data_IF_050348864375
#
_entry.id   IF_050348864375
#
_cell.length_a   1.000
_cell.length_b   1.000
_cell.length_c   1.000
_cell.angle_alpha   90.00
_cell.angle_beta   90.00
_cell.angle_gamma   90.00
#
_symmetry.space_group_name_H-M   'P 1'
#
loop_
_entity.id
_entity.type
_entity.pdbx_description
1 polymer ?
#
# COMPACT_ATOMS: atom_id res chain seq x y z
N UNK A 1 -1.03 -22.08 -26.08
CA UNK A 1 -0.33 -21.11 -25.92
C UNK A 1 0.38 -20.94 -24.43
N UNK A 2 1.52 -20.61 -24.73
CA UNK A 2 2.95 -20.98 -23.13
C UNK A 2 2.44 -19.51 -22.50
N UNK A 3 1.57 -19.15 -20.96
CA UNK A 3 1.59 -18.00 -21.01
C UNK A 3 2.23 -17.84 -19.26
N UNK A 4 3.02 -16.67 -18.85
CA UNK A 4 3.76 -16.62 -17.91
C UNK A 4 3.03 -16.39 -16.98
N UNK A 5 2.65 -16.60 -15.68
CA UNK A 5 2.01 -16.80 -14.61
C UNK A 5 2.41 -15.88 -13.57
N UNK A 6 1.23 -15.24 -13.06
CA UNK A 6 1.33 -13.87 -12.37
C UNK A 6 1.14 -13.66 -10.86
N UNK A 7 2.09 -13.04 -10.18
CA UNK A 7 1.48 -12.73 -8.89
C UNK A 7 0.77 -11.73 -8.18
N UNK A 8 0.16 -11.20 -7.81
CA UNK A 8 -0.67 -9.82 -7.36
C UNK A 8 -0.49 -9.37 -6.23
N UNK A 9 0.45 -8.23 -5.93
CA UNK A 9 0.61 -7.68 -4.78
C UNK A 9 0.04 -6.30 -4.44
N UNK A 10 -0.99 -6.58 -3.60
CA UNK A 10 -1.51 -5.50 -3.62
C UNK A 10 -0.84 -3.74 -3.04
N UNK A 11 -2.08 -2.62 -2.83
CA UNK A 11 -1.42 -1.86 -2.42
C UNK A 11 -2.02 -1.31 -0.70
N UNK A 12 -1.99 -0.22 -0.18
CA UNK A 12 -2.52 -0.36 1.23
C UNK A 12 -3.58 0.01 1.35
N UNK A 13 -4.99 -0.85 1.86
CA UNK A 13 -6.27 -1.28 1.81
C UNK A 13 -6.48 -1.66 0.64
N UNK A 14 -5.57 -2.47 -0.07
CA UNK A 14 -5.75 -2.92 -1.22
C UNK A 14 -5.93 -4.80 -1.29
N UNK A 15 -6.61 -5.33 -0.14
CA UNK A 15 -7.15 -6.64 -0.05
C UNK A 15 -7.67 -6.15 1.38
N UNK A 16 -9.00 -7.48 1.46
CA UNK A 16 -9.48 -7.95 2.81
C UNK A 16 -8.82 -8.01 4.05
N UNK A 17 -9.29 -7.95 4.81
CA UNK A 17 -9.14 -8.52 6.19
C UNK A 17 -10.14 -8.74 6.92
N UNK A 18 -10.03 -9.91 7.74
CA UNK A 18 -11.44 -10.63 8.84
C UNK A 18 -10.48 -10.56 10.33
N UNK A 19 -11.68 -10.37 11.14
CA UNK A 19 -11.83 -9.97 12.38
C UNK A 19 -12.33 -10.31 13.29
N UNK A 20 -12.04 -11.22 14.53
CA UNK A 20 -12.75 -12.09 15.59
C UNK A 20 -12.15 -11.16 16.46
N UNK A 21 -14.04 -10.75 17.63
CA UNK A 21 -13.53 -9.98 18.89
C UNK A 21 -14.23 -11.10 20.47
N UNK A 22 -13.11 -10.45 21.19
CA UNK A 22 -12.96 -10.66 22.31
C UNK A 22 -12.59 -9.91 22.83
N UNK A 23 -13.56 -8.39 23.07
CA UNK A 23 -12.46 -6.97 23.51
C UNK A 23 -13.06 -7.08 25.38
N UNK A 24 -12.21 -6.35 25.64
CA UNK A 24 -12.54 -6.15 27.17
C UNK A 24 -13.34 -4.60 27.56
N UNK A 25 -13.39 -3.99 26.91
CA UNK A 25 -13.68 -2.78 26.59
C UNK A 25 -14.53 -2.38 25.54
N UNK A 26 -15.22 -1.31 24.86
CA UNK A 26 -15.69 -1.19 23.78
C UNK A 26 -15.39 0.62 23.70
N UNK A 27 -15.89 1.48 22.77
CA UNK A 27 -16.00 2.99 23.00
C UNK A 27 -17.48 3.47 23.18
N UNK A 28 -18.23 2.42 22.42
CA UNK A 28 -19.71 2.50 22.49
C UNK A 28 -20.60 1.15 22.81
N UNK A 29 -21.47 1.21 23.74
CA UNK A 29 -22.36 0.70 24.02
C UNK A 29 -23.54 -0.32 22.78
N UNK A 30 -23.30 -0.11 21.81
CA UNK A 30 -23.31 -0.26 20.65
C UNK A 30 -22.31 -1.16 19.57
N UNK A 31 -21.22 -0.94 20.33
CA UNK A 31 -20.03 -1.62 19.48
C UNK A 31 -20.02 -3.43 20.07
N UNK A 32 -19.66 -4.33 19.10
CA UNK A 32 -19.79 -5.21 19.55
C UNK A 32 -18.36 -5.67 20.94
N UNK A 33 -18.80 -6.68 21.58
CA UNK A 33 -17.60 -6.76 22.42
C UNK A 33 -16.88 -7.93 21.66
N UNK A 34 -17.86 -9.16 20.89
CA UNK A 34 -17.20 -10.82 21.12
C UNK A 34 -18.34 -11.12 20.16
N UNK A 35 -17.60 -11.58 19.16
CA UNK A 35 -18.23 -12.44 17.68
C UNK A 35 -17.85 -13.90 17.72
N UNK A 36 -18.78 -14.59 17.34
CA UNK A 36 -18.64 -15.90 17.30
C UNK A 36 -17.61 -16.48 16.20
N UNK A 37 -17.43 -16.19 15.31
CA UNK A 37 -16.79 -16.24 14.01
C UNK A 37 -16.12 -14.93 13.66
N UNK A 38 -15.02 -15.10 12.48
CA UNK A 38 -14.28 -13.84 11.63
C UNK A 38 -15.57 -13.11 11.09
N UNK A 39 -15.38 -12.05 10.84
CA UNK A 39 -16.32 -11.02 9.95
C UNK A 39 -15.26 -10.08 9.27
N UNK A 40 -15.76 -9.62 8.04
CA UNK A 40 -15.02 -8.94 6.74
C UNK A 40 -14.74 -7.71 8.19
N UNK A 41 -13.29 -7.05 7.89
CA UNK A 41 -13.46 -5.92 9.20
C UNK A 41 -13.21 -4.59 7.82
N UNK A 42 -12.05 -5.44 6.92
CA UNK A 42 -11.89 -4.17 5.48
C UNK A 42 -12.08 -5.21 4.36
N UNK A 43 -12.58 -4.85 3.27
CA UNK A 43 -13.64 -3.20 2.97
C UNK A 43 -14.68 -3.98 3.77
N UNK A 44 -15.59 -2.88 4.78
CA UNK A 44 -16.97 -3.61 4.66
C UNK A 44 -17.37 -2.14 4.90
N UNK A 45 -18.31 -1.33 3.70
CA UNK A 45 -19.18 -0.20 3.90
C UNK A 45 -19.52 0.11 5.06
N UNK A 46 -20.40 -1.21 5.99
CA UNK A 46 -21.50 -0.81 6.71
C UNK A 46 -20.35 -0.05 8.30
N UNK A 47 -19.13 -0.56 8.24
CA UNK A 47 -18.55 -1.10 9.06
C UNK A 47 -17.85 0.77 8.98
N UNK A 48 -17.88 1.58 7.99
CA UNK A 48 -17.57 2.58 7.71
C UNK A 48 -19.44 3.95 7.76
N UNK A 49 -20.22 3.60 7.96
CA UNK A 49 -20.95 4.49 8.56
C UNK A 49 -20.64 5.12 9.64
N UNK A 50 -21.33 6.71 9.65
CA UNK A 50 -20.88 7.85 11.00
C UNK A 50 -20.98 6.99 11.89
N UNK A 51 -22.23 6.54 12.27
CA UNK A 51 -22.62 5.48 13.94
C UNK A 51 -21.59 4.63 14.37
N UNK A 52 -21.05 3.60 13.19
CA UNK A 52 -19.88 2.72 13.57
C UNK A 52 -18.64 3.23 13.54
N UNK A 53 -18.12 3.75 12.93
CA UNK A 53 -16.58 4.56 12.77
C UNK A 53 -15.99 4.35 14.16
N UNK A 54 -15.97 4.79 15.08
CA UNK A 54 -15.36 4.51 16.11
C UNK A 54 -15.22 3.05 16.40
N UNK A 55 -16.01 2.09 16.34
CA UNK A 55 -15.93 0.94 16.48
C UNK A 55 -15.06 0.25 15.49
N UNK A 56 -15.33 0.70 14.37
CA UNK A 56 -14.31 0.12 13.26
C UNK A 56 -13.03 0.39 13.51
N UNK A 57 -12.58 1.43 13.90
CA UNK A 57 -11.80 2.31 14.46
C UNK A 57 -10.71 1.42 15.36
N UNK A 58 -11.34 1.44 16.65
CA UNK A 58 -11.07 0.89 17.77
C UNK A 58 -10.28 -0.78 17.40
N UNK A 59 -11.10 -1.43 16.44
CA UNK A 59 -11.26 -2.71 16.34
C UNK A 59 -9.73 -2.52 14.86
N UNK A 60 -9.63 -2.12 14.49
CA UNK A 60 -8.62 -1.72 13.18
C UNK A 60 -7.52 -1.31 13.28
N UNK A 61 -7.53 -0.61 14.26
CA UNK A 61 -6.38 0.16 15.00
C UNK A 61 -5.28 -0.85 15.20
N UNK A 62 -3.89 -0.78 15.25
CA UNK A 62 -2.69 -1.47 16.23
C UNK A 62 -2.38 -0.26 17.27
N UNK A 63 -1.39 -0.84 18.56
CA UNK A 63 -1.30 -1.03 19.06
C UNK A 63 0.38 -0.91 19.36
N UNK A 64 1.42 -0.05 19.42
CA UNK A 64 2.71 0.05 19.11
C UNK A 64 3.08 0.58 20.48
N UNK A 65 4.26 -1.05 20.54
CA UNK A 65 4.96 -1.19 21.99
C UNK A 65 6.33 -0.36 21.40
N UNK A 66 6.62 0.80 22.67
CA UNK A 66 7.95 1.44 22.49
C UNK A 66 9.21 0.45 23.18
N UNK A 67 8.83 -0.17 23.38
CA UNK A 67 9.94 -0.99 24.16
C UNK A 67 10.60 -2.47 23.21
N UNK A 68 9.46 -2.74 22.55
CA UNK A 68 9.76 -4.04 21.55
C UNK A 68 9.71 -3.41 20.21
N UNK A 69 9.44 -1.93 19.93
CA UNK A 69 9.43 -1.54 18.50
C UNK A 69 8.81 -2.26 17.54
N UNK A 70 7.43 -2.76 18.19
CA UNK A 70 6.55 -4.10 17.12
C UNK A 70 5.20 -3.43 17.54
N UNK A 71 4.26 -3.26 16.53
CA UNK A 71 2.66 -3.11 16.76
C UNK A 71 1.98 -4.90 17.27
N UNK A 72 1.23 -4.70 17.56
CA UNK A 72 0.13 -6.23 18.17
C UNK A 72 -1.34 -5.53 17.52
N UNK A 73 -1.93 -6.26 17.49
CA UNK A 73 -3.54 -5.87 17.59
C UNK A 73 -3.79 -5.29 18.56
N UNK A 74 -5.61 -4.39 18.37
CA UNK A 74 -6.15 -4.17 19.52
C UNK A 74 -6.46 -5.19 20.68
N UNK A 75 -6.42 -4.80 22.16
CA UNK A 75 -6.73 -6.09 23.10
C UNK A 75 -8.14 -6.35 22.47
N UNK A 76 -7.98 -7.73 22.72
CA UNK A 76 -8.83 -8.48 22.26
C UNK A 76 -9.53 -8.80 20.66
N UNK A 77 -8.81 -8.22 19.64
CA UNK A 77 -9.01 -8.29 18.69
C UNK A 77 -8.09 -9.55 17.81
N UNK A 78 -8.50 -10.53 17.21
CA UNK A 78 -7.59 -10.98 16.31
C UNK A 78 -8.22 -10.57 14.66
N UNK A 79 -7.02 -10.70 13.83
CA UNK A 79 -6.85 -10.05 12.79
C UNK A 79 -6.29 -10.98 11.77
N UNK A 80 -6.72 -11.37 10.66
CA UNK A 80 -5.96 -12.63 9.93
C UNK A 80 -6.68 -11.95 8.61
N UNK A 81 -5.82 -12.03 7.29
CA UNK A 81 -5.34 -11.75 5.91
C UNK A 81 -6.27 -12.82 5.40
N UNK A 82 -7.18 -13.05 4.82
CA UNK A 82 -8.05 -14.13 3.92
C UNK A 82 -7.67 -14.15 2.50
N UNK A 83 -7.86 -15.06 2.18
CA UNK A 83 -7.43 -15.58 0.20
C UNK A 83 -6.08 -15.63 -0.11
N UNK A 84 -5.20 -15.90 0.31
CA UNK A 84 -3.70 -16.14 0.25
C UNK A 84 -3.66 -17.12 -0.54
N UNK A 85 -3.14 -16.63 -2.09
CA UNK A 85 -3.03 -17.72 -3.41
C UNK A 85 -4.07 -17.33 -4.17
N UNK A 86 -4.99 -17.24 -3.40
CA UNK A 86 -6.44 -16.70 -4.25
C UNK A 86 -6.59 -15.33 -5.02
N UNK A 87 -7.56 -15.25 -5.91
CA UNK A 87 -7.33 -13.69 -6.11
C UNK A 87 -8.76 -12.93 -5.95
N UNK A 88 -9.92 -13.81 -4.75
CA UNK A 88 -11.17 -12.75 -4.60
C UNK A 88 -10.49 -11.67 -4.02
N UNK A 89 -9.87 -12.01 -2.90
CA UNK A 89 -9.76 -10.60 -1.89
C UNK A 89 -8.32 -9.66 -2.13
N UNK A 90 -8.24 -9.92 -3.35
CA UNK A 90 -7.14 -8.63 -4.08
C UNK A 90 -8.33 -7.97 -5.35
N UNK A 91 -9.50 -8.89 -5.96
CA UNK A 91 -10.15 -8.61 -6.95
C UNK A 91 -11.09 -7.47 -6.06
N UNK A 92 -11.70 -7.69 -5.26
CA UNK A 92 -12.55 -7.10 -4.44
C UNK A 92 -12.21 -7.36 -2.88
N UNK A 93 -12.75 -5.91 -2.83
CA UNK A 93 -12.06 -4.99 -1.72
C UNK A 93 -13.03 -5.13 -0.59
N UNK A 94 -14.64 -6.08 -0.77
CA UNK A 94 -16.11 -6.17 -0.45
C UNK A 94 -16.81 -7.35 -0.78
N UNK A 95 -16.72 -8.25 0.20
CA UNK A 95 -17.45 -9.19 -0.55
C UNK A 95 -18.78 -9.06 -1.35
N UNK A 96 -19.74 -8.01 -1.11
CA UNK A 96 -20.68 -7.94 -1.80
C UNK A 96 -20.64 -7.66 -3.32
N UNK A 97 -19.29 -7.11 -3.92
CA UNK A 97 -18.59 -6.73 -4.57
C UNK A 97 -19.23 -6.05 -5.67
N UNK A 98 -19.64 -4.95 -5.12
CA UNK A 98 -19.94 -3.32 -5.89
C UNK A 98 -18.50 -3.00 -6.54
N UNK A 99 -19.31 -2.28 -7.97
CA UNK A 99 -18.12 -2.15 -8.27
C UNK A 99 -17.11 -0.87 -7.72
N UNK A 100 -18.20 -0.03 -6.77
CA UNK A 100 -16.98 0.89 -6.54
C UNK A 100 -16.07 0.30 -5.39
N UNK A 101 -15.91 -1.04 -4.81
CA UNK A 101 -14.68 -1.71 -4.01
C UNK A 101 -14.26 -2.50 -5.03
N UNK A 102 -14.25 -2.49 -6.52
CA UNK A 102 -13.34 -2.97 -7.55
C UNK A 102 -11.94 -2.67 -7.47
N UNK A 103 -10.62 -3.36 -7.34
CA UNK A 103 -9.35 -3.25 -7.68
C UNK A 103 -9.04 -4.11 -8.42
N UNK A 104 -8.36 -5.33 -8.34
CA UNK A 104 -7.74 -5.75 -9.08
C UNK A 104 -8.53 -6.57 -10.18
N UNK A 105 -10.14 -6.38 -10.31
CA UNK A 105 -10.93 -7.38 -10.47
C UNK A 105 -10.60 -7.12 -12.30
N UNK A 106 -10.93 -5.68 -12.55
CA UNK A 106 -10.53 -5.83 -14.43
C UNK A 106 -9.54 -6.54 -15.14
N UNK A 107 -8.53 -6.54 -14.52
CA UNK A 107 -6.70 -6.71 -15.19
C UNK A 107 -7.38 -8.43 -14.90
N UNK A 108 -7.63 -9.25 -13.72
CA UNK A 108 -7.78 -10.47 -13.43
C UNK A 108 -8.65 -11.04 -14.36
N UNK A 109 -10.24 -10.42 -14.94
CA UNK A 109 -11.14 -10.46 -15.41
C UNK A 109 -10.55 -11.00 -17.08
N UNK A 110 -10.02 -9.87 -17.67
CA UNK A 110 -9.10 -9.77 -18.78
C UNK A 110 -7.91 -10.57 -19.05
N UNK A 111 -7.21 -10.89 -17.72
CA UNK A 111 -6.02 -12.62 -18.14
C UNK A 111 -7.06 -13.42 -18.14
N UNK A 112 -7.97 -13.72 -17.28
CA UNK A 112 -8.75 -15.17 -17.67
C UNK A 112 -9.17 -15.08 -18.99
N UNK A 113 -9.75 -14.20 -19.12
CA UNK A 113 -9.87 -14.52 -20.96
C UNK A 113 -8.91 -14.47 -21.98
N UNK A 114 -7.51 -14.39 -21.60
CA UNK A 114 -6.78 -15.02 -22.35
C UNK A 114 -6.33 -16.29 -22.20
N UNK A 115 -7.06 -17.00 -20.70
CA UNK A 115 -6.81 -18.39 -20.74
C UNK A 115 -5.99 -18.20 -19.51
N UNK A 116 -5.88 -17.90 -18.94
CA UNK A 116 -5.24 -17.80 -17.41
C UNK A 116 -6.24 -18.66 -16.29
N UNK A 117 -6.10 -18.62 -15.45
CA UNK A 117 -6.62 -19.35 -14.41
C UNK A 117 -6.61 -18.91 -12.68
N UNK A 118 -7.80 -18.61 -12.03
CA UNK A 118 -7.66 -17.96 -10.38
C UNK A 118 -7.03 -18.93 -10.23
N UNK A 119 -6.59 -18.95 -8.62
CA UNK A 119 -5.39 -19.98 -7.94
C UNK A 119 -5.15 -21.13 -8.81
N UNK A 120 -4.46 -20.27 -9.74
CA UNK A 120 -3.05 -21.60 -10.53
C UNK A 120 -2.49 -20.83 -10.92
N UNK A 121 -2.59 -20.23 -12.52
CA UNK A 121 -1.80 -19.27 -12.85
C UNK A 121 -1.83 -17.38 -12.82
N UNK A 122 -3.15 -17.28 -12.34
CA UNK A 122 -2.88 -16.25 -11.31
C UNK A 122 -3.33 -16.30 -10.15
N UNK A 123 -2.50 -15.39 -9.06
CA UNK A 123 -2.72 -15.65 -7.89
C UNK A 123 -2.77 -14.16 -6.55
N UNK A 124 -3.51 -14.37 -5.90
CA UNK A 124 -3.42 -13.12 -4.95
C UNK A 124 -2.33 -13.41 -4.02
N UNK A 125 -1.61 -11.91 -3.66
CA UNK A 125 -0.20 -12.16 -2.32
C UNK A 125 -0.95 -11.46 -1.46
N UNK A 126 -2.32 -11.32 -0.88
CA UNK A 126 -2.91 -10.24 -0.03
C UNK A 126 -2.08 -10.09 1.61
N UNK A 127 -2.03 -9.18 2.00
CA UNK A 127 -1.01 -9.31 3.51
C UNK A 127 -1.81 -7.87 4.16
N UNK A 128 -1.34 -7.98 5.49
CA UNK A 128 -1.65 -7.23 6.32
C UNK A 128 -1.24 -5.78 6.44
N UNK A 129 -1.33 -4.93 5.71
CA UNK A 129 -1.32 -3.71 4.76
C UNK A 129 -1.01 -2.52 5.92
N UNK A 130 -1.51 -2.73 7.49
CA UNK A 130 -1.15 -1.86 8.49
C UNK A 130 0.13 -1.59 8.54
N UNK A 131 0.94 -2.80 8.14
CA UNK A 131 2.37 -3.27 9.21
C UNK A 131 3.23 -2.74 8.00
N UNK A 132 4.46 -2.85 8.11
CA UNK A 132 5.60 -2.39 7.63
C UNK A 132 6.26 -3.64 7.29
N UNK A 133 7.27 -3.45 6.25
CA UNK A 133 8.09 -4.83 5.50
C UNK A 133 8.73 -6.03 7.13
N UNK A 134 9.36 -4.81 7.88
CA UNK A 134 10.06 -5.28 9.01
C UNK A 134 9.11 -6.35 9.79
N UNK A 135 7.81 -6.14 10.19
CA UNK A 135 6.31 -7.28 10.59
C UNK A 135 6.07 -8.04 9.97
N UNK A 136 6.37 -8.50 8.50
CA UNK A 136 5.98 -8.70 7.86
C UNK A 136 6.88 -10.16 7.22
N UNK A 137 7.48 -11.35 7.90
CA UNK A 137 7.83 -11.77 7.62
C UNK A 137 7.60 -13.43 6.93
N UNK A 138 6.42 -13.75 8.01
CA UNK A 138 5.40 -14.96 7.45
C UNK A 138 5.14 -14.40 5.79
N UNK A 139 4.79 -13.27 6.12
CA UNK A 139 4.36 -13.14 4.43
C UNK A 139 5.16 -13.12 3.37
N UNK A 140 6.77 -12.99 3.84
CA UNK A 140 7.43 -12.94 3.01
C UNK A 140 8.42 -14.62 2.62
N UNK A 141 8.10 -15.43 3.86
CA UNK A 141 8.23 -16.70 3.83
C UNK A 141 7.03 -16.77 2.72
N UNK A 142 5.67 -17.01 3.04
CA UNK A 142 4.69 -17.71 2.07
C UNK A 142 4.28 -17.07 0.82
N UNK A 143 5.18 -15.36 0.20
CA UNK A 143 5.21 -15.29 -1.03
C UNK A 143 6.30 -16.43 -1.52
N UNK A 144 7.43 -16.64 -0.84
CA UNK A 144 8.49 -17.53 -1.50
C UNK A 144 7.49 -18.65 -2.03
N UNK A 145 7.25 -19.65 -0.74
CA UNK A 145 6.56 -20.75 -1.35
C UNK A 145 4.79 -20.68 -2.27
N UNK A 146 4.29 -19.47 -2.45
CA UNK A 146 3.39 -19.27 -3.37
C UNK A 146 3.91 -18.83 -4.61
N UNK A 147 5.23 -18.37 -4.78
CA UNK A 147 6.00 -17.98 -6.02
C UNK A 147 6.79 -19.85 -6.62
N UNK A 148 7.09 -19.80 -5.80
CA UNK A 148 8.27 -21.97 -6.24
C UNK A 148 6.74 -23.04 -6.61
N UNK A 149 5.74 -22.43 -6.17
CA UNK A 149 4.49 -23.85 -6.13
C UNK A 149 3.63 -23.50 -7.33
N UNK A 150 3.91 -22.01 -7.50
CA UNK A 150 2.81 -21.40 -8.76
C UNK A 150 3.97 -21.57 -10.05
N UNK A 151 5.05 -21.47 -9.57
CA UNK A 151 6.05 -22.09 -10.91
C UNK A 151 6.28 -23.42 -11.14
N UNK A 152 6.10 -24.24 -9.94
CA UNK A 152 6.01 -25.64 -10.74
C UNK A 152 4.28 -26.15 -11.34
N UNK A 153 3.60 -25.77 -10.41
CA UNK A 153 2.42 -26.11 -11.30
C UNK A 153 1.96 -25.82 -12.50
N UNK A 154 2.55 -24.42 -13.21
CA UNK A 154 2.54 -23.81 -14.83
C UNK A 154 4.04 -24.54 -15.11
N UNK A 155 4.45 -25.72 -15.38
CA UNK A 155 5.02 -25.91 -16.02
C UNK A 155 6.78 -25.57 -16.01
N UNK A 156 7.01 -25.14 -14.91
CA UNK A 156 8.31 -24.64 -14.45
C UNK A 156 8.38 -23.12 -15.15
N UNK A 157 7.38 -22.33 -15.21
CA UNK A 157 7.09 -20.90 -16.41
C UNK A 157 7.29 -19.95 -14.88
N UNK A 158 8.84 -19.27 -15.21
CA UNK A 158 8.99 -17.89 -14.34
C UNK A 158 7.42 -17.27 -13.66
N UNK A 159 7.34 -16.22 -13.35
CA UNK A 159 6.25 -15.35 -12.69
C UNK A 159 6.58 -14.33 -13.12
N UNK A 160 5.38 -13.62 -13.49
CA UNK A 160 5.40 -11.74 -13.68
C UNK A 160 4.88 -11.40 -12.30
N UNK A 161 5.33 -10.46 -11.56
CA UNK A 161 4.80 -10.45 -10.49
C UNK A 161 4.10 -8.82 -11.23
N UNK A 162 3.01 -8.34 -10.28
CA UNK A 162 2.15 -7.08 -10.41
C UNK A 162 2.08 -6.65 -9.23
N UNK A 163 2.51 -5.64 -8.99
CA UNK A 163 2.41 -4.79 -8.02
C UNK A 163 1.48 -3.15 -8.02
N UNK A 164 0.81 -3.01 -7.01
CA UNK A 164 0.07 -1.84 -7.21
C UNK A 164 0.63 -1.08 -5.72
N UNK A 165 0.92 0.51 -5.89
CA UNK A 165 0.98 1.34 -5.19
C UNK A 165 2.07 0.99 -3.94
N UNK A 166 1.74 0.59 -2.47
CA UNK A 166 2.48 0.57 -1.71
C UNK A 166 3.26 -1.56 -2.10
N UNK A 167 2.21 -1.85 -2.82
CA UNK A 167 2.57 -3.58 -2.85
C UNK A 167 4.29 -3.68 -4.17
N UNK A 168 4.49 -2.36 -4.65
CA UNK A 168 5.60 -2.32 -5.15
C UNK A 168 7.23 -2.09 -4.14
N UNK A 169 7.14 -1.04 -3.15
CA UNK A 169 8.19 -1.45 -2.34
C UNK A 169 8.05 -2.86 -1.67
N UNK A 170 7.30 -3.35 -1.25
CA UNK A 170 6.92 -4.41 -0.34
C UNK A 170 7.70 -5.13 -1.56
N UNK A 171 7.69 -5.78 -2.71
CA UNK A 171 8.30 -6.30 -3.52
C UNK A 171 9.59 -6.48 -3.58
N UNK A 172 9.54 -4.61 -3.84
CA UNK A 172 11.30 -4.58 -3.85
C UNK A 172 12.05 -4.93 -2.34
N UNK A 173 11.38 -5.07 -1.34
CA UNK A 173 11.92 -5.54 0.10
C UNK A 173 11.91 -7.02 0.11
N UNK A 174 10.89 -7.60 -0.36
CA UNK A 174 11.30 -9.00 -0.72
C UNK A 174 12.05 -9.38 -1.59
N UNK A 175 12.35 -8.90 -3.19
CA UNK A 175 13.30 -9.22 -3.61
C UNK A 175 14.95 -9.05 -3.63
N UNK A 176 15.09 -8.03 -2.47
CA UNK A 176 16.55 -7.62 -1.96
C UNK A 176 16.69 -8.52 -0.80
N UNK A 177 15.86 -9.32 -0.43
CA UNK A 177 16.30 -10.53 0.39
C UNK A 177 16.52 -11.26 -0.42
N UNK A 178 15.93 -12.34 -1.62
CA UNK A 178 16.15 -13.27 -2.27
C UNK A 178 17.91 -13.20 -3.12
N UNK A 179 18.32 -14.22 -3.16
CA UNK A 179 19.53 -14.40 -3.64
C UNK A 179 19.19 -14.16 -5.65
N UNK A 180 20.43 -13.56 -6.12
CA UNK A 180 20.31 -13.30 -7.94
C UNK A 180 20.00 -14.75 -8.25
N UNK A 181 20.11 -16.27 -7.92
CA UNK A 181 19.87 -17.30 -8.72
C UNK A 181 18.65 -17.58 -8.46
N UNK A 182 17.47 -17.53 -7.06
CA UNK A 182 16.33 -17.68 -7.07
C UNK A 182 15.57 -17.13 -7.54
N UNK A 183 15.95 -15.57 -7.94
CA UNK A 183 15.48 -14.53 -8.64
C UNK A 183 15.55 -14.75 -10.18
N UNK A 184 16.74 -15.34 -10.64
CA UNK A 184 16.92 -15.78 -11.72
C UNK A 184 16.13 -17.18 -12.55
N UNK A 185 15.64 -18.07 -11.69
CA UNK A 185 15.20 -19.06 -11.62
C UNK A 185 13.69 -18.53 -11.89
N UNK A 186 13.26 -17.96 -10.74
CA UNK A 186 11.51 -18.06 -10.54
C UNK A 186 10.60 -16.60 -10.97
N UNK A 187 11.54 -15.59 -11.52
CA UNK A 187 10.99 -14.33 -11.62
C UNK A 187 11.51 -13.87 -13.11
N UNK A 188 10.20 -13.55 -13.80
CA UNK A 188 10.10 -13.18 -15.25
C UNK A 188 10.48 -11.93 -15.48
N UNK A 189 9.70 -11.08 -14.74
CA UNK A 189 9.53 -9.53 -14.41
C UNK A 189 9.07 -9.40 -13.52
N UNK A 190 9.21 -7.95 -13.06
CA UNK A 190 8.17 -7.12 -12.01
C UNK A 190 7.49 -6.04 -12.82
N UNK A 191 5.97 -5.88 -12.77
CA UNK A 191 5.17 -4.62 -13.35
C UNK A 191 4.75 -3.76 -12.65
N UNK A 192 5.31 -2.77 -12.28
CA UNK A 192 4.64 -1.81 -11.31
C UNK A 192 4.23 -0.87 -11.40
N UNK A 193 2.84 -0.86 -11.14
CA UNK A 193 1.52 -0.05 -11.38
C UNK A 193 1.50 1.27 -10.34
N UNK A 194 2.01 2.28 -10.77
CA UNK A 194 1.81 3.49 -9.30
C UNK A 194 2.76 3.36 -8.07
N UNK A 195 4.31 2.54 -9.01
CA UNK A 195 4.99 2.36 -7.37
C UNK A 195 5.15 3.64 -6.10
N UNK A 196 5.18 3.62 -5.28
CA UNK A 196 5.42 4.35 -4.16
C UNK A 196 7.43 3.85 -3.73
N UNK A 197 7.80 4.91 -4.52
CA UNK A 197 9.34 4.21 -4.27
C UNK A 197 10.06 5.57 -3.16
N UNK A 198 9.81 6.65 -3.32
CA UNK A 198 10.31 7.63 -1.98
C UNK A 198 9.08 8.05 -1.10
N UNK A 199 8.25 7.56 -0.32
CA UNK A 199 6.96 7.97 -0.11
C UNK A 199 6.34 8.87 -0.97
N UNK A 200 5.04 9.51 -0.12
CA UNK A 200 3.88 10.46 -0.62
C UNK A 200 3.62 11.36 0.40
N UNK A 201 3.69 12.45 -0.12
CA UNK A 201 3.34 13.94 1.35
C UNK A 201 1.68 13.75 1.88
N UNK A 202 0.74 12.79 0.51
CA UNK A 202 -0.18 12.50 1.85
C UNK A 202 -0.32 12.07 3.05
N UNK A 203 0.45 10.96 3.45
CA UNK A 203 0.88 11.03 4.58
C UNK A 203 1.07 11.66 5.81
N UNK A 204 1.61 12.70 5.56
CA UNK A 204 1.67 14.11 6.32
C UNK A 204 0.39 14.28 7.03
N UNK A 205 -0.53 14.18 5.86
CA UNK A 205 -2.05 15.10 5.97
C UNK A 205 -2.59 13.88 6.85
N UNK A 206 -2.71 12.28 6.97
CA UNK A 206 -3.35 11.43 7.72
C UNK A 206 -2.19 11.33 9.18
N UNK A 207 -0.69 11.43 9.16
CA UNK A 207 -0.52 11.88 10.75
C UNK A 207 -1.46 13.07 11.38
N UNK A 208 -1.26 14.49 10.67
CA UNK A 208 -1.81 15.37 11.21
C UNK A 208 -3.35 15.20 11.47
N UNK A 209 -4.08 15.56 10.31
CA UNK A 209 -5.27 15.74 10.71
C UNK A 209 -6.50 14.63 10.20
N UNK A 210 -5.93 13.09 10.14
CA UNK A 210 -6.55 12.31 8.86
C UNK A 210 -7.15 12.22 7.53
N UNK A 211 -7.80 11.35 7.19
CA UNK A 211 -7.92 11.17 5.74
C UNK A 211 -10.12 10.72 6.08
N UNK A 212 -10.96 10.76 5.05
CA UNK A 212 -12.15 10.32 5.21
C UNK A 212 -12.46 8.85 4.68
N UNK A 213 -11.15 8.45 4.05
CA UNK A 213 -11.06 6.90 3.11
C UNK A 213 -12.07 7.23 2.08
N UNK A 214 -11.78 8.38 1.55
CA UNK A 214 -13.17 8.63 0.46
C UNK A 214 -14.56 8.98 0.80
N UNK A 215 -15.00 8.65 1.75
CA UNK A 215 -16.18 8.40 2.24
C UNK A 215 -16.89 9.93 2.98
N UNK A 216 -17.78 10.69 1.73
CA UNK A 216 -17.58 12.43 2.16
C UNK A 216 -18.38 12.42 3.18
N UNK A 217 -19.34 11.88 3.91
CA UNK A 217 -19.83 11.96 5.75
C UNK A 217 -18.89 11.49 6.71
N UNK A 218 -17.97 11.05 6.45
CA UNK A 218 -17.01 10.81 7.73
C UNK A 218 -16.02 12.03 7.53
N UNK A 219 -15.81 12.04 9.09
CA UNK A 219 -14.77 13.34 9.38
C UNK A 219 -13.61 12.62 9.46
N UNK A 220 -12.61 13.36 8.74
CA UNK A 220 -10.97 13.06 8.88
C UNK A 220 -10.42 12.97 10.54
N UNK A 221 -10.91 13.74 11.24
CA UNK A 221 -10.39 13.50 13.10
C UNK A 221 -10.74 12.19 13.23
N UNK A 222 -12.22 11.39 12.94
CA UNK A 222 -12.90 10.39 13.85
C UNK A 222 -11.42 9.77 13.57
N UNK A 223 -10.82 9.09 11.73
CA UNK A 223 -10.17 7.86 11.50
C UNK A 223 -9.02 7.86 11.69
N UNK A 224 -8.22 9.34 11.72
CA UNK A 224 -6.51 9.81 12.07
C UNK A 224 -6.17 8.33 13.22
N UNK A 225 -6.97 8.19 14.24
CA UNK A 225 -6.33 7.34 15.33
C UNK A 225 -5.94 6.13 14.59
N UNK A 226 -6.80 5.46 13.72
CA UNK A 226 -6.41 4.25 12.80
C UNK A 226 -5.22 4.25 12.15
N UNK A 227 -5.43 5.21 11.29
CA UNK A 227 -3.94 5.55 10.33
C UNK A 227 -2.45 6.16 10.76
N UNK A 228 -2.62 6.57 11.95
CA UNK A 228 -1.75 7.07 12.84
C UNK A 228 -0.69 5.71 13.54
N UNK A 229 -1.75 4.80 13.61
CA UNK A 229 -1.25 3.63 14.16
C UNK A 229 -1.04 2.64 13.36
N UNK A 230 -0.70 2.47 11.99
CA UNK A 230 -0.40 2.01 10.92
C UNK A 230 1.40 2.38 10.84
N UNK A 231 2.54 1.57 11.01
CA UNK A 231 3.15 1.32 10.65
C UNK A 231 4.13 1.44 9.50
N UNK A 232 3.26 0.91 8.37
CA UNK A 232 2.69 1.46 6.31
C UNK A 232 2.91 3.12 6.42
N UNK A 233 2.28 3.70 7.21
CA UNK A 233 1.54 4.92 6.91
C UNK A 233 3.05 6.00 7.57
N UNK A 234 3.70 5.67 8.13
CA UNK A 234 5.27 6.26 8.58
C UNK A 234 6.15 5.93 7.75
N UNK A 235 6.01 4.60 7.25
CA UNK A 235 7.11 4.10 6.24
C UNK A 235 7.09 4.95 4.92
N UNK A 236 5.72 4.96 4.69
CA UNK A 236 5.67 5.84 3.14
C UNK A 236 5.78 7.26 3.39
N UNK A 237 5.99 7.61 4.39
CA UNK A 237 6.60 9.14 4.34
C UNK A 237 7.68 9.45 3.24
N UNK A 238 7.43 11.34 2.96
CA UNK A 238 8.46 11.12 1.60
C UNK A 238 9.93 11.20 2.45
N UNK A 239 11.21 10.67 1.49
CA UNK A 239 12.48 10.33 1.94
C UNK A 239 13.11 11.52 1.51
N UNK A 240 14.26 11.95 2.36
CA UNK A 240 15.21 12.53 1.90
C UNK A 240 16.09 12.27 0.43
N UNK A 241 15.87 11.18 0.24
CA UNK A 241 16.14 10.63 -1.43
C UNK A 241 15.39 11.02 -2.81
N UNK A 242 14.69 11.96 -2.75
CA UNK A 242 13.65 12.27 -3.49
C UNK A 242 12.83 13.73 -3.09
N UNK A 243 12.77 14.12 -1.74
CA UNK A 243 12.66 15.54 -1.35
C UNK A 243 14.32 16.16 -0.71
N UNK A 244 14.19 17.75 -1.15
CA UNK A 244 15.02 18.01 -0.59
C UNK A 244 14.83 18.39 0.89
N UNK A 245 16.25 18.91 1.16
CA UNK A 245 16.11 18.98 2.76
C UNK A 245 15.58 20.40 3.34
N UNK A 246 15.67 21.21 2.29
CA UNK A 246 15.27 22.86 2.21
C UNK A 246 13.72 22.57 1.72
N UNK A 247 13.07 21.41 1.35
CA UNK A 247 11.84 21.83 0.44
C UNK A 247 10.68 21.61 1.72
N UNK A 248 9.96 22.68 2.21
CA UNK A 248 8.55 22.69 2.92
C UNK A 248 7.31 21.56 2.69
N UNK A 249 6.78 20.76 3.07
CA UNK A 249 6.13 19.21 3.03
C UNK A 249 4.64 20.40 3.70
N UNK A 250 5.13 20.45 5.14
CA UNK A 250 4.10 21.05 5.88
C UNK A 250 4.09 22.26 6.41
N UNK A 251 3.25 23.11 6.22
CA UNK A 251 3.82 24.78 6.91
C UNK A 251 2.57 25.35 8.33
N UNK A 252 2.52 24.64 9.51
CA UNK A 252 1.84 25.25 10.46
C UNK A 252 2.07 26.82 11.19
N UNK A 253 0.98 27.25 11.85
CA UNK A 253 1.27 28.41 12.46
C UNK A 253 2.86 28.78 13.36
N UNK A 254 3.48 27.50 13.50
CA UNK A 254 4.15 27.61 14.51
C UNK A 254 5.80 27.14 13.56
N UNK A 255 5.40 26.48 12.82
CA UNK A 255 6.83 26.44 11.93
C UNK A 255 6.52 25.56 10.71
N UNK A 256 7.60 25.58 9.60
CA UNK A 256 7.73 24.54 8.71
C UNK A 256 8.15 23.56 8.99
N UNK A 257 7.59 22.30 8.13
CA UNK A 257 8.61 21.16 8.12
C UNK A 257 8.72 20.40 6.88
N UNK A 258 10.27 20.01 6.71
CA UNK A 258 10.43 19.11 5.79
C UNK A 258 10.91 18.10 6.31
N UNK A 259 11.60 17.10 5.42
CA UNK A 259 11.90 15.48 5.32
C UNK A 259 13.07 15.57 6.65
N UNK A 260 13.66 16.39 6.87
CA UNK A 260 14.53 16.48 8.36
C UNK A 260 13.61 16.79 9.51
N UNK A 261 13.13 17.51 9.34
CA UNK A 261 11.79 17.96 10.58
C UNK A 261 10.95 17.12 11.27
N UNK A 262 10.70 15.44 11.16
CA UNK A 262 9.97 14.59 11.35
C UNK A 262 9.51 14.26 12.91
N UNK A 263 10.80 14.14 13.64
CA UNK A 263 11.09 14.00 15.40
C UNK A 263 9.80 15.17 15.97
N UNK A 264 10.35 16.70 14.72
CA UNK A 264 9.36 17.85 15.28
C UNK A 264 7.89 17.91 15.18
N UNK A 265 7.72 17.54 13.85
CA UNK A 265 6.57 17.43 13.07
C UNK A 265 5.73 16.64 14.30
N UNK A 266 6.24 15.32 14.63
CA UNK A 266 5.28 14.31 14.97
C UNK A 266 5.34 14.60 16.79
N UNK A 267 6.26 15.82 17.29
CA UNK A 267 6.43 15.88 18.31
C UNK A 267 5.24 17.46 18.43
N UNK A 268 5.01 17.74 17.33
CA UNK A 268 3.90 19.23 17.57
C UNK A 268 2.72 18.49 17.02
N UNK A 269 2.00 17.32 16.73
CA UNK A 269 0.79 16.53 16.11
C UNK A 269 0.75 15.83 17.74
N UNK A 270 1.51 15.58 18.80
CA UNK A 270 1.23 15.02 19.86
C UNK A 270 1.41 12.92 19.52
N UNK A 271 1.96 13.22 18.82
CA UNK A 271 2.12 11.75 18.44
C UNK A 271 3.12 10.89 17.98
N UNK A 272 4.55 10.69 19.45
CA UNK A 272 5.42 10.59 18.80
C UNK A 272 6.04 9.28 18.65
N UNK A 273 5.06 8.05 19.10
CA UNK A 273 5.27 6.97 18.59
C UNK A 273 4.99 6.74 17.41
N UNK A 274 4.66 7.81 15.97
CA UNK A 274 4.74 7.95 15.08
C UNK A 274 5.94 8.25 14.22
N UNK A 275 6.90 8.55 15.16
CA UNK A 275 8.43 8.95 15.04
C UNK A 275 8.97 8.19 14.95
N UNK A 276 8.99 7.22 16.27
CA UNK A 276 9.72 5.62 16.49
C UNK A 276 9.10 4.31 15.33
N UNK A 277 7.95 4.88 15.05
CA UNK A 277 7.76 3.45 13.82
C UNK A 277 8.33 4.33 12.25
N UNK A 278 8.60 5.59 12.41
CA UNK A 278 9.35 6.26 10.89
C UNK A 278 10.87 5.69 11.23
N UNK A 279 11.64 5.91 12.32
CA UNK A 279 12.79 5.25 12.56
C UNK A 279 12.88 3.82 12.48
N UNK A 280 11.93 3.29 12.48
CA UNK A 280 11.81 1.87 12.56
C UNK A 280 11.68 1.35 11.23
N UNK A 281 11.17 1.95 9.98
CA UNK A 281 10.49 1.86 8.90
C UNK A 281 11.59 2.36 7.30
N UNK A 282 11.95 3.70 8.13
CA UNK A 282 13.02 4.33 7.23
C UNK A 282 13.44 4.03 6.12
N UNK A 283 14.44 2.69 6.78
CA UNK A 283 15.45 2.16 6.03
C UNK A 283 15.59 0.97 5.10
N UNK A 284 14.06 0.64 5.44
CA UNK A 284 13.58 -0.77 4.70
C UNK A 284 13.90 -0.75 3.13
N UNK A 285 13.99 0.36 2.71
CA UNK A 285 13.99 0.70 0.98
C UNK A 285 14.41 1.74 0.67
N UNK A 286 14.98 2.80 1.90
CA UNK A 286 15.96 3.73 1.39
C UNK A 286 16.91 3.49 0.78
N UNK A 287 17.90 2.72 0.92
CA UNK A 287 19.06 2.77 -0.27
C UNK A 287 18.78 2.61 -1.77
N UNK A 288 17.33 2.00 -2.02
CA UNK A 288 16.93 1.91 -3.64
C UNK A 288 17.42 0.74 -4.29
N UNK A 289 17.73 0.29 -3.54
CA UNK A 289 18.67 -0.97 -4.36
C UNK A 289 18.07 -1.97 -5.35
N UNK A 290 18.69 -1.99 -6.47
CA UNK A 290 17.75 -2.39 -7.47
C UNK A 290 17.32 -4.26 -7.24
N UNK A 291 16.25 -4.23 -7.97
CA UNK A 291 15.31 -5.32 -7.27
C UNK A 291 16.20 -7.04 -8.14
N UNK A 292 17.08 -6.60 -9.58
CA UNK A 292 17.87 -7.44 -10.54
C UNK A 292 17.00 -8.55 -10.91
N UNK A 293 15.80 -8.10 -11.35
CA UNK A 293 14.65 -8.58 -12.33
C UNK A 293 14.62 -7.77 -13.53
N UNK A 294 13.62 -8.18 -14.89
CA UNK A 294 13.27 -6.86 -15.38
C UNK A 294 11.75 -6.58 -14.79
N UNK A 295 12.22 -4.91 -14.88
CA UNK A 295 11.04 -4.26 -14.44
C UNK A 295 10.30 -3.31 -15.45
N UNK A 296 9.05 -3.05 -15.36
CA UNK A 296 8.51 -2.21 -16.40
C UNK A 296 8.09 -1.09 -14.96
N UNK A 297 8.35 -0.34 -14.75
CA UNK A 297 7.80 1.30 -14.63
C UNK A 297 6.64 1.70 -14.93
N UNK A 298 5.22 1.58 -14.51
CA UNK A 298 4.04 1.93 -15.12
C UNK A 298 3.67 2.92 -13.88
N UNK A 299 3.21 4.46 -14.65
CA UNK A 299 2.63 5.46 -13.79
C UNK A 299 1.65 6.37 -14.41
N UNK A 300 0.82 6.72 -13.50
CA UNK A 300 -0.08 8.30 -13.81
C UNK A 300 0.98 9.40 -14.03
N UNK A 301 0.44 10.62 -14.72
CA UNK A 301 1.05 11.91 -14.41
C UNK A 301 -0.27 12.77 -15.17
N UNK A 302 -0.20 14.24 -14.29
CA UNK A 302 -1.14 15.39 -14.56
C UNK A 302 -2.24 15.09 -14.18
N UNK A 303 -2.01 14.89 -12.47
CA UNK A 303 -2.90 14.51 -11.73
C UNK A 303 -2.88 15.35 -10.54
N UNK A 304 -3.61 16.18 -10.15
CA UNK A 304 -3.27 17.21 -9.31
C UNK A 304 -2.99 16.21 -7.86
N UNK A 305 -2.12 16.45 -7.64
CA UNK A 305 -1.32 15.37 -5.75
C UNK A 305 -0.87 16.45 -5.44
N UNK A 306 -1.52 15.47 -3.53
CA UNK A 306 -0.95 16.72 -2.25
C UNK A 306 0.83 16.90 -2.37
N UNK A 307 1.15 17.87 -2.74
CA UNK A 307 2.33 19.02 -2.81
C UNK A 307 3.04 19.18 -1.50
N UNK A 308 2.25 20.49 -0.87
CA UNK A 308 2.13 21.09 0.45
C UNK A 308 1.30 21.28 0.99
N UNK A 309 1.22 21.06 2.36
CA UNK A 309 -0.04 21.30 3.50
C UNK A 309 -0.09 22.26 4.33
N UNK A 310 -0.59 23.01 4.14
CA UNK A 310 -0.89 24.69 4.55
C UNK A 310 -1.76 24.57 5.62
N UNK A 311 -2.05 24.66 6.96
CA UNK A 311 -2.25 24.63 8.06
C UNK A 311 -2.25 26.03 8.65
N UNK A 312 -3.07 26.64 9.29
CA UNK A 312 -3.66 27.86 9.92
C UNK A 312 -3.62 27.64 11.29
N UNK A 313 -4.12 28.78 11.95
CA UNK A 313 -4.39 28.61 13.19
C UNK A 313 -5.60 28.08 13.56
N UNK A 314 -6.49 27.50 12.80
CA UNK A 314 -7.42 26.97 13.04
C UNK A 314 -7.65 25.50 12.58
N UNK A 315 -7.14 25.14 11.51
CA UNK A 315 -6.70 24.24 11.12
C UNK A 315 -5.90 23.11 12.07
N UNK A 316 -4.74 23.79 12.28
CA UNK A 316 -3.56 23.05 12.85
C UNK A 316 -3.68 22.20 14.00
N UNK A 317 -4.00 20.99 14.18
CA UNK A 317 -3.79 19.98 13.24
C UNK A 317 -4.96 18.77 13.43
N UNK A 318 -6.04 19.80 14.00
CA UNK A 318 -7.43 18.55 13.41
C UNK A 318 -8.45 18.78 12.43
N UNK A 319 -8.36 19.58 11.59
CA UNK A 319 -9.13 19.82 10.51
C UNK A 319 -8.02 19.83 9.13
N UNK A 320 -8.74 19.11 8.06
CA UNK A 320 -7.51 19.34 6.55
C UNK A 320 -7.20 21.01 6.69
N UNK A 321 -6.06 20.74 5.87
CA UNK A 321 -5.31 21.67 5.60
C UNK A 321 -5.55 22.23 3.92
N UNK A 322 -5.34 23.63 3.86
CA UNK A 322 -5.31 24.35 2.06
C UNK A 322 -3.88 22.85 1.61
N UNK A 323 -3.83 22.61 0.21
CA UNK A 323 -3.15 21.60 -0.19
C UNK A 323 -2.76 22.34 -1.63
N UNK A 324 -1.22 22.81 -1.26
CA UNK A 324 -0.34 23.44 -2.63
C UNK A 324 -0.85 21.20 -3.91
N UNK A 325 -1.29 21.72 -4.94
CA UNK A 325 -0.57 20.26 -5.67
C UNK A 325 0.65 20.57 -6.00
N UNK A 326 1.12 19.43 -6.43
CA UNK A 326 2.13 18.78 -7.50
C UNK A 326 1.89 17.98 -8.43
N UNK A 327 2.98 17.66 -9.65
CA UNK A 327 2.29 17.03 -10.33
C UNK A 327 2.68 15.14 -10.06
N UNK A 328 1.72 14.23 -10.47
CA UNK A 328 1.46 12.75 -10.08
C UNK A 328 0.52 11.86 -10.43
N UNK A 329 -0.39 10.97 -9.74
CA UNK A 329 -0.91 10.30 -9.89
C UNK A 329 -2.44 10.68 -8.98
N UNK A 330 -2.75 11.79 -8.48
CA UNK A 330 -3.18 12.21 -7.72
C UNK A 330 -3.36 11.52 -5.85
N UNK A 331 -2.47 10.96 -5.61
CA UNK A 331 -1.33 9.93 -4.49
C UNK A 331 -0.16 10.15 -4.30
N UNK A 332 0.62 10.06 -5.13
CA UNK A 332 2.16 10.01 -5.36
C UNK A 332 2.68 10.86 -5.86
N UNK A 333 3.62 11.28 -5.31
CA UNK A 333 3.84 12.66 -6.46
C UNK A 333 4.57 11.79 -7.78
N UNK A 334 5.14 12.41 -8.65
CA UNK A 334 5.71 12.40 -9.77
C UNK A 334 7.13 11.81 -9.91
N UNK A 335 7.46 12.75 -8.31
CA UNK A 335 9.03 12.08 -8.20
C UNK A 335 9.23 10.63 -7.15
N UNK A 336 8.73 10.62 -6.39
CA UNK A 336 8.33 9.07 -6.12
C UNK A 336 7.96 7.62 -7.22
N UNK A 337 6.75 8.51 -8.12
CA UNK A 337 6.75 7.06 -9.28
C UNK A 337 7.50 6.85 -9.87
N UNK A 338 8.49 8.16 -10.51
CA UNK A 338 9.66 8.36 -10.89
C UNK A 338 10.79 7.37 -10.41
N UNK A 339 11.06 6.96 -8.93
CA UNK A 339 11.96 6.44 -8.25
C UNK A 339 12.36 5.03 -8.89
N UNK A 340 11.42 4.32 -9.45
CA UNK A 340 11.93 3.03 -10.21
C UNK A 340 13.20 3.34 -11.38
N UNK A 341 12.82 4.75 -11.95
CA UNK A 341 14.21 5.24 -12.99
C UNK A 341 15.50 5.04 -12.31
N UNK A 342 16.17 5.10 -11.04
CA UNK A 342 17.18 5.29 -10.28
C UNK A 342 17.90 3.48 -10.51
N UNK A 343 17.55 2.79 -10.85
CA UNK A 343 17.83 1.19 -11.09
C UNK A 343 18.37 1.17 -12.55
N UNK A 344 18.24 2.29 -13.47
CA UNK A 344 18.73 1.96 -14.59
C UNK A 344 20.18 2.54 -14.68
N UNK A 345 20.67 1.06 -14.88
CA UNK A 345 22.30 1.26 -14.49
C UNK A 345 22.84 0.84 -13.26
N UNK A 346 22.00 0.44 -12.46
CA UNK A 346 22.43 -0.23 -10.89
C UNK A 346 22.47 -1.48 -11.33
N UNK A 347 21.34 -2.30 -12.22
CA UNK A 347 21.00 -3.75 -12.24
C UNK A 347 21.70 -4.34 -14.27
N UNK A 348 21.45 -5.59 -14.46
CA UNK A 348 22.04 -6.09 -15.39
C UNK A 348 20.20 -6.53 -16.62
N UNK A 349 19.28 -6.58 -15.66
CA UNK A 349 17.82 -6.73 -16.26
C UNK A 349 17.64 -5.26 -16.67
N UNK A 350 16.79 -4.79 -17.71
CA UNK A 350 16.11 -3.98 -18.17
C UNK A 350 15.65 -3.52 -17.03
N UNK A 351 15.26 -2.50 -17.26
CA UNK A 351 14.17 -1.25 -16.54
C UNK A 351 13.28 -0.58 -17.84
N UNK A 352 12.43 -1.01 -18.17
CA UNK A 352 11.26 -0.42 -19.61
C UNK A 352 10.15 0.61 -18.13
N UNK A 353 10.02 1.87 -19.06
CA UNK A 353 9.22 2.79 -17.85
C UNK A 353 8.12 3.75 -19.02
N UNK A 354 7.04 3.71 -18.65
CA UNK A 354 5.85 4.04 -19.49
C UNK A 354 4.83 5.19 -18.49
N UNK A 355 4.76 5.70 -19.37
CA UNK A 355 3.31 7.14 -18.29
C UNK A 355 2.24 6.80 -19.07
N UNK A 356 1.30 7.08 -18.52
CA UNK A 356 -0.12 7.08 -18.79
C UNK A 356 -0.72 8.55 -18.42
N UNK A 357 -0.89 9.42 -19.06
CA UNK A 357 -1.25 10.47 -18.77
C UNK A 357 -2.55 10.53 -18.28
N UNK A 358 -2.84 11.65 -17.16
CA UNK A 358 -4.13 11.48 -16.64
C UNK A 358 -4.71 9.98 -15.82
N UNK A 359 -3.87 8.89 -16.07
CA UNK A 359 -4.40 7.92 -14.85
C UNK A 359 -3.93 8.54 -13.48
N UNK A 360 -5.60 8.65 -12.83
CA UNK A 360 -5.30 8.18 -11.46
C UNK A 360 -4.63 7.14 -11.13
N UNK A 361 -4.62 7.18 -9.57
CA UNK A 361 -3.60 6.30 -8.61
C UNK A 361 -4.32 4.75 -8.77
N UNK A 362 -5.84 4.70 -8.65
CA UNK A 362 -6.70 3.55 -8.51
C UNK A 362 -7.29 3.53 -10.20
N UNK A 363 -7.60 4.18 -10.55
CA UNK A 363 -7.69 4.14 -11.93
C UNK A 363 -7.04 3.27 -12.93
N UNK A 364 -5.81 3.51 -12.67
CA UNK A 364 -4.57 2.93 -13.40
C UNK A 364 -4.78 1.46 -13.55
N UNK A 365 -5.71 0.98 -12.72
CA UNK A 365 -6.01 -0.89 -12.51
C UNK A 365 -6.68 -0.65 -13.50
N UNK A 366 -8.08 0.12 -13.96
CA UNK A 366 -9.23 -0.03 -14.98
C UNK A 366 -8.81 0.25 -15.97
N UNK A 367 -7.85 0.81 -16.50
CA UNK A 367 -7.28 1.53 -18.52
C UNK A 367 -7.18 0.35 -18.79
N UNK A 368 -8.39 0.78 -19.90
CA UNK A 368 -7.74 -0.30 -21.19
C UNK A 368 -6.35 -0.25 -21.63
N UNK A 369 -5.85 0.82 -21.33
CA UNK A 369 -4.37 0.90 -22.34
C UNK A 369 -3.38 0.86 -21.17
N UNK A 370 -3.29 0.95 -20.11
CA UNK A 370 -2.88 -0.03 -19.21
C UNK A 370 -2.81 -1.57 -19.44
N UNK A 371 -3.74 -2.30 -19.11
CA UNK A 371 -4.20 -3.55 -19.54
C UNK A 371 -3.52 -4.33 -20.65
N UNK A 372 -4.04 -3.83 -22.36
CA UNK A 372 -3.32 -3.84 -22.92
C UNK A 372 -1.33 -3.66 -22.98
N UNK A 373 -0.88 -3.05 -22.15
CA UNK A 373 0.67 -3.51 -22.05
C UNK A 373 1.09 -4.41 -21.02
N UNK A 374 0.04 -4.37 -20.12
CA UNK A 374 0.38 -5.78 -18.98
C UNK A 374 -0.23 -7.20 -19.90
N UNK A 375 -0.84 -6.85 -21.23
CA UNK A 375 -1.01 -7.83 -22.47
C UNK A 375 0.28 -7.81 -22.78
N UNK A 376 0.97 -7.02 -23.41
CA UNK A 376 1.88 -7.50 -24.34
C UNK A 376 2.99 -8.42 -23.21
N UNK A 377 3.23 -7.30 -22.28
CA UNK A 377 4.46 -7.72 -20.97
C UNK A 377 3.79 -9.56 -20.89
N UNK A 378 2.90 -9.96 -21.11
CA UNK A 378 2.21 -11.33 -20.42
C UNK A 378 2.09 -12.49 -21.44
N UNK A 379 2.21 -11.79 -22.68
CA UNK A 379 1.91 -12.73 -24.11
C UNK A 379 2.90 -12.47 -24.82
N UNK A 380 3.74 -11.77 -24.60
CA UNK A 380 5.39 -11.79 -25.36
C UNK A 380 6.03 -13.10 -25.58
N UNK A 381 6.28 -14.38 -25.98
CA UNK A 381 6.74 -15.13 -26.00
C UNK A 381 7.90 -15.30 -26.81
#
# INVERSE_FOLDING_TARGET
>A
MSFVSSSFVPGDGGSELEAKLDKPVVPHLYCLKKTPDFFTLWLSLDELLPLVIDCFVDNMRLVYDNTTHKTSNSPGVDIRVPGFGDTDTVEWLDPTRLNVTSYFNQIVTVMVSWGYERGKSVRGAPYDFRKAPNELGEFYEALSDLIEDTYKQNNNTKIVIIGHSMGNPITLYFLNQKSQPWKDKFIRSHISLAGVWGGVVKTLRLMASGDNLGVPIIKPINVRKEQRSMPSTAWLMPSDAFWRSSETLVSSPMRNYTVNDYEDFFTDIDFKDGYLMRKDTENLIHPLKAPGVELHCLHGNQVDTPGRLIYTNTTWHDSEPDVIPDDGDGTVNIRSLKGCLTFQGKQVQPVHYQIFPKAEHTEILHREDVIAYIQRVLLTL
#
